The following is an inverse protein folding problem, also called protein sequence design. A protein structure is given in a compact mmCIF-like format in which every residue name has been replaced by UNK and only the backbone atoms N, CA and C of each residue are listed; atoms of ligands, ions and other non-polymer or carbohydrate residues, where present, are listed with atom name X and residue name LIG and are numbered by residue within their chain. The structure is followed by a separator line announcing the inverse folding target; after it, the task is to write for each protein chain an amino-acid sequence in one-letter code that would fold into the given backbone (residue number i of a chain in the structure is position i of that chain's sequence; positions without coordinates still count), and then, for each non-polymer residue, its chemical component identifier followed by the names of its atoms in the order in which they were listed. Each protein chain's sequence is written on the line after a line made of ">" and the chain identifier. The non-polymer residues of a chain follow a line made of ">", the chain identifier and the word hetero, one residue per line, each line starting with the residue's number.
data_IF_278131080559
#
_entry.id   IF_278131080559
#
_cell.length_a   1.000
_cell.length_b   1.000
_cell.length_c   1.000
_cell.angle_alpha   90.00
_cell.angle_beta   90.00
_cell.angle_gamma   90.00
#
_symmetry.space_group_name_H-M   'P 1'
#
loop_
_entity.id
_entity.type
_entity.pdbx_description
1 polymer ?
#
# COMPACT_ATOMS: atom_id res chain seq x y z
N UNK A 1 -12.82 -39.76 16.97
CA UNK A 1 -14.26 -39.51 17.38
C UNK A 1 -14.26 -38.47 16.35
N UNK A 2 -14.03 -38.40 15.63
CA UNK A 2 -14.28 -36.95 14.20
C UNK A 2 -14.78 -37.36 13.22
N UNK A 3 -15.19 -38.90 13.13
CA UNK A 3 -15.22 -39.27 11.52
C UNK A 3 -16.99 -39.44 11.55
N UNK A 4 -17.53 -39.45 12.62
CA UNK A 4 -18.89 -39.46 12.26
C UNK A 4 -20.05 -38.50 12.33
N UNK A 5 -19.63 -37.29 12.56
CA UNK A 5 -20.23 -35.94 13.03
C UNK A 5 -20.53 -35.15 11.79
N UNK A 6 -19.23 -35.62 10.58
CA UNK A 6 -19.40 -35.25 9.19
C UNK A 6 -20.28 -35.70 8.43
N UNK A 7 -20.24 -37.30 8.78
CA UNK A 7 -21.30 -37.83 8.16
C UNK A 7 -23.20 -37.93 8.05
N UNK A 8 -23.18 -36.88 9.47
CA UNK A 8 -24.54 -36.64 10.25
C UNK A 8 -24.86 -35.34 9.69
N UNK A 9 -23.99 -34.46 9.14
CA UNK A 9 -24.31 -32.89 8.75
C UNK A 9 -24.04 -33.35 7.17
N UNK A 10 -24.07 -34.33 6.33
CA UNK A 10 -24.19 -34.55 4.89
C UNK A 10 -25.57 -34.98 4.67
N UNK A 11 -26.02 -35.57 5.59
CA UNK A 11 -27.31 -36.26 5.53
C UNK A 11 -28.51 -35.04 5.55
N UNK A 12 -28.68 -33.91 6.22
CA UNK A 12 -29.56 -33.49 6.33
C UNK A 12 -29.56 -32.07 5.27
N UNK A 13 -28.82 -31.81 4.47
CA UNK A 13 -28.42 -31.43 3.11
C UNK A 13 -29.31 -32.10 1.74
N UNK A 14 -29.60 -33.49 1.67
CA UNK A 14 -29.55 -34.14 1.12
C UNK A 14 -31.16 -34.93 0.14
N UNK A 15 -31.57 -33.38 0.01
CA UNK A 15 -32.99 -33.58 -0.74
C UNK A 15 -32.70 -32.61 -2.38
N UNK A 16 -31.67 -31.97 -2.18
CA UNK A 16 -31.62 -31.25 -3.47
C UNK A 16 -30.52 -31.14 -4.55
N UNK A 17 -30.41 -32.35 -4.71
CA UNK A 17 -29.06 -32.79 -5.39
C UNK A 17 -28.96 -34.19 -6.89
N UNK A 18 -30.45 -34.34 -6.53
CA UNK A 18 -31.06 -35.73 -7.23
C UNK A 18 -30.42 -35.50 -9.16
N UNK A 19 -30.52 -34.45 -9.22
CA UNK A 19 -30.73 -33.98 -10.87
C UNK A 19 -29.17 -33.24 -11.05
N UNK A 20 -28.28 -33.77 -10.72
CA UNK A 20 -26.48 -32.83 -11.02
C UNK A 20 -25.84 -33.73 -11.70
N UNK A 21 -26.74 -34.12 -13.28
CA UNK A 21 -25.78 -35.27 -13.79
C UNK A 21 -24.23 -33.98 -14.73
N UNK A 22 -23.40 -34.43 -14.51
CA UNK A 22 -22.11 -34.33 -14.25
C UNK A 22 -21.64 -33.82 -16.00
N UNK A 23 -21.83 -32.71 -16.16
CA UNK A 23 -22.03 -32.12 -17.63
C UNK A 23 -20.17 -31.93 -17.71
N UNK A 24 -19.50 -33.28 -18.61
CA UNK A 24 -18.12 -32.61 -19.15
C UNK A 24 -18.16 -31.30 -20.29
N UNK A 25 -16.73 -31.43 -20.50
CA UNK A 25 -16.19 -29.52 -21.01
C UNK A 25 -16.96 -29.36 -22.20
N UNK A 26 -16.83 -30.29 -23.06
CA UNK A 26 -17.83 -30.61 -24.06
C UNK A 26 -19.38 -30.04 -24.39
N UNK A 27 -20.28 -29.94 -23.21
CA UNK A 27 -21.44 -29.18 -23.62
C UNK A 27 -21.85 -27.72 -23.12
N UNK A 28 -20.48 -27.26 -22.90
CA UNK A 28 -20.85 -25.36 -22.76
C UNK A 28 -20.83 -24.89 -24.02
N UNK A 29 -20.87 -25.78 -25.31
CA UNK A 29 -20.37 -24.68 -26.58
C UNK A 29 -22.17 -25.14 -26.95
N UNK A 30 -22.85 -26.33 -26.51
CA UNK A 30 -23.92 -26.19 -27.52
C UNK A 30 -24.95 -25.87 -26.67
N UNK A 31 -25.39 -25.25 -26.00
CA UNK A 31 -26.37 -24.61 -25.65
C UNK A 31 -26.64 -23.01 -26.37
N UNK A 32 -27.25 -23.77 -28.20
CA UNK A 32 -27.38 -22.84 -28.27
C UNK A 32 -28.61 -22.17 -27.19
N UNK A 33 -28.77 -21.10 -27.23
CA UNK A 33 -30.29 -20.76 -26.43
C UNK A 33 -31.24 -20.50 -26.96
N UNK A 34 -31.44 -22.01 -26.88
CA UNK A 34 -33.45 -21.92 -27.35
C UNK A 34 -33.95 -21.40 -26.47
N UNK A 35 -34.41 -20.16 -26.86
CA UNK A 35 -35.58 -19.68 -25.76
C UNK A 35 -36.73 -20.29 -25.41
N UNK A 36 -36.14 -21.44 -24.66
CA UNK A 36 -37.43 -22.02 -23.71
C UNK A 36 -38.21 -21.08 -23.08
N UNK A 37 -38.18 -20.10 -23.24
CA UNK A 37 -38.99 -18.75 -22.46
C UNK A 37 -40.17 -18.56 -22.76
N UNK A 38 -40.82 -18.44 -22.11
CA UNK A 38 -42.70 -18.13 -22.81
C UNK A 38 -42.59 -16.92 -23.99
N UNK A 39 -43.49 -17.62 -24.71
CA UNK A 39 -43.62 -16.18 -26.12
C UNK A 39 -43.38 -15.55 -25.68
N UNK A 40 -44.15 -15.05 -24.71
CA UNK A 40 -44.20 -13.25 -23.74
C UNK A 40 -43.03 -13.13 -23.63
N UNK A 41 -41.75 -13.61 -23.52
CA UNK A 41 -40.46 -12.67 -23.26
C UNK A 41 -39.48 -12.69 -24.27
N UNK A 42 -40.06 -12.73 -25.45
CA UNK A 42 -39.49 -12.68 -26.94
C UNK A 42 -39.00 -10.90 -26.96
N UNK A 43 -37.67 -10.82 -27.30
CA UNK A 43 -37.38 -9.46 -27.34
C UNK A 43 -37.76 -8.71 -28.49
N UNK A 44 -39.26 -7.72 -27.87
CA UNK A 44 -39.80 -7.13 -29.07
C UNK A 44 -38.79 -5.76 -29.73
N UNK A 45 -39.29 -5.59 -30.93
CA UNK A 45 -38.05 -4.20 -31.50
C UNK A 45 -38.84 -3.22 -30.52
N UNK A 46 -37.57 -2.49 -30.29
CA UNK A 46 -37.93 -0.81 -29.69
C UNK A 46 -38.99 -0.08 -30.44
N UNK A 47 -40.10 0.66 -29.80
CA UNK A 47 -40.89 1.87 -29.90
C UNK A 47 -39.96 2.95 -30.87
N UNK A 48 -40.51 3.14 -32.58
CA UNK A 48 -40.14 4.41 -32.79
C UNK A 48 -40.78 5.36 -31.36
N UNK A 49 -39.20 6.38 -32.04
CA UNK A 49 -39.16 7.70 -31.11
C UNK A 49 -40.64 8.66 -31.33
N UNK A 50 -40.55 8.75 -32.74
CA UNK A 50 -41.94 9.38 -33.16
C UNK A 50 -43.19 9.18 -33.74
N UNK A 51 -43.92 9.40 -33.44
CA UNK A 51 -45.62 8.86 -33.60
C UNK A 51 -45.56 9.87 -35.16
N UNK A 52 -46.31 8.86 -36.32
CA UNK A 52 -47.20 9.70 -37.44
C UNK A 52 -47.59 11.09 -36.86
N UNK A 53 -47.44 12.51 -37.76
CA UNK A 53 -48.19 13.64 -37.99
C UNK A 53 -49.51 13.91 -38.06
N UNK A 54 -50.18 13.98 -36.93
CA UNK A 54 -51.25 14.70 -37.48
C UNK A 54 -51.76 16.39 -37.15
N UNK A 55 -53.00 16.44 -38.07
CA UNK A 55 -53.43 17.75 -38.44
C UNK A 55 -54.64 17.76 -37.38
N UNK A 56 -54.72 19.31 -36.92
CA UNK A 56 -55.84 19.18 -36.18
C UNK A 56 -56.85 18.42 -35.04
N UNK A 57 -55.64 17.59 -35.03
CA UNK A 57 -55.97 16.99 -33.78
C UNK A 57 -56.55 15.31 -33.98
N UNK A 58 -57.09 15.07 -34.97
CA UNK A 58 -57.99 13.75 -35.43
C UNK A 58 -57.74 13.35 -36.82
N UNK A 59 -56.60 14.25 -37.88
CA UNK A 59 -56.81 13.96 -38.98
C UNK A 59 -55.25 13.39 -39.43
N UNK A 60 -55.16 12.70 -39.79
CA UNK A 60 -53.53 12.31 -39.76
C UNK A 60 -52.87 12.49 -41.13
N UNK A 61 -52.10 13.22 -41.08
CA UNK A 61 -50.85 14.06 -42.11
C UNK A 61 -50.92 13.11 -43.41
N UNK A 62 -51.08 11.82 -43.58
CA UNK A 62 -50.88 10.64 -44.74
C UNK A 62 -52.45 11.04 -45.44
N UNK A 63 -53.68 11.22 -44.72
CA UNK A 63 -54.54 11.78 -45.79
C UNK A 63 -54.35 13.16 -46.37
N UNK A 64 -53.70 13.77 -45.82
CA UNK A 64 -53.17 14.93 -46.85
C UNK A 64 -52.53 14.34 -47.52
N UNK A 65 -51.42 14.17 -47.53
CA UNK A 65 -50.30 13.28 -48.61
C UNK A 65 -51.21 12.20 -49.70
N UNK A 66 -52.08 11.67 -49.46
CA UNK A 66 -52.82 11.26 -50.56
C UNK A 66 -53.63 11.69 -51.38
N UNK A 67 -54.08 12.91 -51.18
CA UNK A 67 -54.83 14.08 -51.62
C UNK A 67 -54.37 15.19 -52.22
N UNK A 68 -53.19 15.17 -51.78
CA UNK A 68 -52.20 16.40 -52.72
C UNK A 68 -52.02 16.51 -53.77
N UNK A 69 -51.69 15.16 -54.51
CA UNK A 69 -51.27 14.81 -55.90
C UNK A 69 -52.52 15.50 -56.94
N UNK A 70 -53.34 15.82 -56.50
CA UNK A 70 -54.64 15.46 -57.03
C UNK A 70 -55.64 17.06 -56.69
N UNK A 71 -55.47 17.50 -55.49
CA UNK A 71 -55.93 18.59 -54.98
C UNK A 71 -55.20 19.50 -54.62
N UNK A 72 -53.83 19.30 -54.38
CA UNK A 72 -52.82 20.51 -53.48
C UNK A 72 -53.47 20.45 -51.77
N UNK A 73 -52.59 21.72 -51.40
CA UNK A 73 -53.26 21.43 -49.61
C UNK A 73 -53.95 21.91 -49.29
N UNK A 74 -54.92 22.75 -50.36
CA UNK A 74 -56.32 22.97 -49.95
C UNK A 74 -57.48 21.94 -50.00
N UNK A 75 -57.07 21.09 -50.78
CA UNK A 75 -58.14 19.94 -51.25
C UNK A 75 -58.49 19.51 -50.02
N UNK A 76 -57.78 18.75 -49.03
CA UNK A 76 -58.18 18.29 -48.09
C UNK A 76 -59.42 19.12 -46.87
N UNK A 77 -58.98 20.62 -47.16
CA UNK A 77 -59.95 21.86 -46.18
C UNK A 77 -61.13 21.87 -46.61
N UNK A 78 -60.90 21.83 -48.35
CA UNK A 78 -62.62 22.65 -48.85
C UNK A 78 -63.55 20.81 -48.91
N UNK A 79 -62.55 19.83 -48.76
CA UNK A 79 -63.52 18.64 -48.58
C UNK A 79 -63.94 18.39 -47.02
N UNK A 80 -63.47 18.80 -45.90
CA UNK A 80 -63.95 18.86 -44.92
C UNK A 80 -64.89 19.95 -44.36
N UNK A 81 -64.79 21.02 -45.38
CA UNK A 81 -65.99 21.78 -45.36
C UNK A 81 -67.06 21.67 -45.80
N UNK A 82 -67.11 21.58 -47.00
CA UNK A 82 -67.69 20.70 -47.94
C UNK A 82 -68.84 19.55 -47.61
N UNK A 83 -67.87 18.73 -46.99
CA UNK A 83 -68.84 17.13 -46.07
C UNK A 83 -69.43 17.99 -44.96
N UNK A 84 -69.09 18.97 -44.17
CA UNK A 84 -69.58 19.48 -42.79
C UNK A 84 -70.94 20.11 -43.33
N UNK A 85 -70.99 20.74 -44.54
CA UNK A 85 -71.95 21.94 -45.19
C UNK A 85 -73.16 20.52 -45.71
N UNK A 86 -72.28 19.87 -46.36
CA UNK A 86 -73.02 18.22 -47.23
C UNK A 86 -73.99 17.86 -45.43
N UNK A 87 -73.57 17.67 -44.50
CA UNK A 87 -74.19 16.98 -44.00
C UNK A 87 -75.38 17.91 -42.98
N UNK A 88 -74.95 19.29 -43.11
CA UNK A 88 -76.29 19.89 -42.25
C UNK A 88 -76.96 20.34 -43.69
N UNK A 89 -76.63 19.92 -44.69
CA UNK A 89 -78.08 20.34 -45.92
C UNK A 89 -78.89 19.09 -46.14
N UNK A 90 -78.11 18.17 -45.67
CA UNK A 90 -78.91 17.02 -46.10
C UNK A 90 -79.75 16.64 -44.77
N UNK A 91 -79.50 17.08 -43.65
CA UNK A 91 -80.37 16.85 -42.05
C UNK A 91 -79.81 15.49 -41.31
N UNK A 92 -78.52 14.95 -41.96
CA UNK A 92 -77.88 13.92 -41.89
C UNK A 92 -77.17 14.22 -39.94
N UNK A 93 -76.83 15.94 -39.96
CA UNK A 93 -76.62 16.21 -38.62
C UNK A 93 -77.75 17.13 -38.44
N UNK A 94 -78.98 16.22 -37.38
CA UNK A 94 -80.14 17.44 -36.77
C UNK A 94 -79.16 18.54 -35.93
N UNK A 95 -79.74 19.36 -36.29
CA UNK A 95 -79.69 20.66 -34.92
C UNK A 95 -80.65 20.55 -33.43
N UNK A 96 -80.26 19.15 -32.76
CA UNK A 96 -80.89 19.44 -31.21
C UNK A 96 -80.07 20.36 -30.69
N UNK A 97 -80.96 20.37 -29.25
CA UNK A 97 -80.71 21.27 -28.29
C UNK A 97 -79.22 20.61 -27.12
N UNK A 98 -78.94 19.10 -27.80
CA UNK A 98 -77.48 18.61 -27.44
C UNK A 98 -76.47 18.64 -28.53
N UNK A 99 -76.47 19.39 -28.88
CA UNK A 99 -75.46 19.44 -30.09
C UNK A 99 -75.21 21.05 -29.54
N UNK A 100 -75.37 21.94 -29.25
CA UNK A 100 -74.98 23.27 -28.43
C UNK A 100 -74.11 22.49 -27.18
N UNK A 101 -74.63 21.50 -25.90
CA UNK A 101 -73.85 20.88 -25.30
C UNK A 101 -72.70 20.21 -25.59
N UNK A 102 -73.02 19.31 -26.97
CA UNK A 102 -71.45 18.79 -27.52
C UNK A 102 -70.23 19.94 -28.23
N UNK A 103 -70.86 20.97 -28.38
CA UNK A 103 -69.25 21.87 -28.47
C UNK A 103 -69.14 22.62 -27.60
N UNK A 104 -69.85 22.91 -26.19
CA UNK A 104 -69.49 22.87 -25.05
C UNK A 104 -68.01 22.02 -24.79
N UNK A 105 -68.83 20.67 -24.85
CA UNK A 105 -67.87 19.60 -24.17
C UNK A 105 -66.59 19.64 -24.83
N UNK A 106 -66.07 19.49 -26.11
CA UNK A 106 -65.67 19.87 -27.54
C UNK A 106 -64.16 20.65 -26.74
N UNK A 107 -64.90 21.76 -26.63
CA UNK A 107 -64.21 23.05 -26.72
C UNK A 107 -63.44 23.20 -25.18
N UNK A 108 -64.00 22.45 -24.17
CA UNK A 108 -63.55 21.77 -22.64
C UNK A 108 -62.32 21.32 -23.01
N UNK A 109 -62.54 20.37 -23.91
CA UNK A 109 -61.85 19.06 -24.32
C UNK A 109 -60.69 19.54 -24.92
N UNK A 110 -60.62 20.78 -25.82
CA UNK A 110 -59.15 21.03 -26.66
C UNK A 110 -58.92 22.36 -25.58
N UNK A 111 -58.94 22.67 -24.82
CA UNK A 111 -59.17 23.95 -23.95
C UNK A 111 -57.86 23.09 -22.67
N UNK A 112 -58.43 22.15 -22.22
CA UNK A 112 -57.31 20.62 -21.61
C UNK A 112 -56.04 20.64 -22.10
N UNK A 113 -56.47 19.79 -23.74
CA UNK A 113 -55.23 19.12 -24.06
C UNK A 113 -54.43 20.24 -24.34
N UNK A 114 -54.72 21.93 -24.44
CA UNK A 114 -53.78 22.47 -25.08
C UNK A 114 -52.76 23.59 -23.99
N UNK A 115 -53.70 23.67 -22.72
CA UNK A 115 -53.02 24.11 -21.06
C UNK A 115 -52.56 23.03 -20.61
N UNK A 116 -53.07 21.73 -20.49
CA UNK A 116 -52.01 21.08 -19.80
C UNK A 116 -51.38 19.40 -20.84
N UNK A 117 -51.43 19.64 -21.76
CA UNK A 117 -51.07 18.65 -22.29
C UNK A 117 -49.61 18.25 -22.42
N UNK A 118 -48.69 20.02 -22.31
CA UNK A 118 -47.43 19.85 -22.14
C UNK A 118 -47.02 19.13 -21.05
N UNK A 119 -47.77 19.51 -20.04
CA UNK A 119 -47.28 18.99 -18.71
C UNK A 119 -47.48 17.54 -18.18
N UNK A 120 -48.76 16.90 -19.00
CA UNK A 120 -49.04 15.85 -18.84
C UNK A 120 -47.66 14.49 -19.67
N UNK A 121 -47.40 15.19 -20.90
CA UNK A 121 -46.32 14.84 -21.55
C UNK A 121 -45.08 14.51 -20.40
N UNK A 122 -44.14 15.45 -19.90
CA UNK A 122 -43.33 15.94 -19.73
C UNK A 122 -43.21 14.67 -18.41
N UNK A 123 -44.69 14.68 -17.54
CA UNK A 123 -45.22 13.78 -16.62
C UNK A 123 -44.65 12.26 -16.77
N UNK A 124 -45.28 11.95 -17.96
CA UNK A 124 -45.47 10.78 -18.57
C UNK A 124 -43.94 10.13 -18.79
N UNK A 125 -43.13 11.28 -19.60
CA UNK A 125 -41.41 11.02 -19.96
C UNK A 125 -40.62 11.01 -18.63
N UNK A 126 -40.76 12.10 -17.58
CA UNK A 126 -40.05 11.76 -16.25
C UNK A 126 -40.30 10.06 -15.86
N UNK A 127 -41.80 9.67 -15.81
CA UNK A 127 -42.14 8.39 -15.17
C UNK A 127 -41.69 7.36 -16.09
N UNK A 128 -41.11 7.28 -17.28
CA UNK A 128 -40.66 6.57 -17.97
C UNK A 128 -39.38 6.36 -17.70
N UNK A 129 -37.98 7.43 -17.48
CA UNK A 129 -36.86 7.49 -17.40
C UNK A 129 -36.61 7.32 -16.14
N UNK A 130 -37.60 7.88 -14.86
CA UNK A 130 -37.10 6.90 -13.14
C UNK A 130 -37.24 5.62 -13.55
N UNK A 131 -38.46 4.87 -14.17
CA UNK A 131 -38.18 3.28 -14.28
C UNK A 131 -37.24 2.62 -14.80
N UNK A 132 -36.14 3.31 -16.48
CA UNK A 132 -35.44 2.99 -16.63
C UNK A 132 -34.00 3.45 -15.94
N UNK A 133 -33.70 4.31 -15.53
CA UNK A 133 -32.79 4.57 -14.55
C UNK A 133 -32.61 3.71 -12.86
N UNK A 134 -33.93 3.75 -12.54
CA UNK A 134 -34.37 2.50 -11.56
C UNK A 134 -33.53 1.16 -12.24
N UNK A 135 -33.82 0.70 -13.07
CA UNK A 135 -33.99 -0.70 -13.90
C UNK A 135 -31.80 -0.95 -13.89
N UNK A 136 -31.59 0.60 -14.89
CA UNK A 136 -30.22 0.67 -14.78
C UNK A 136 -29.41 0.66 -13.62
N UNK A 137 -29.30 1.31 -12.56
CA UNK A 137 -28.44 0.94 -11.24
C UNK A 137 -29.01 0.17 -10.63
N UNK A 138 -30.28 -1.01 -10.44
CA UNK A 138 -30.45 -2.62 -10.56
C UNK A 138 -29.10 -3.47 -11.05
N UNK A 139 -28.95 -3.11 -12.29
CA UNK A 139 -28.32 -3.67 -13.34
C UNK A 139 -27.02 -3.62 -12.81
N UNK A 140 -26.68 -2.37 -12.62
CA UNK A 140 -24.92 -1.63 -12.08
C UNK A 140 -24.67 -2.36 -11.22
N UNK A 141 -25.46 -1.91 -9.80
CA UNK A 141 -25.37 -2.61 -8.48
C UNK A 141 -25.11 -4.17 -8.57
N UNK A 142 -25.59 -4.89 -9.29
CA UNK A 142 -25.86 -6.30 -9.45
C UNK A 142 -24.22 -6.69 -9.96
N UNK A 143 -24.05 -6.13 -10.91
CA UNK A 143 -22.99 -6.20 -11.50
C UNK A 143 -21.50 -5.86 -11.17
N UNK A 144 -21.89 -4.89 -10.28
CA UNK A 144 -20.88 -4.42 -8.97
C UNK A 144 -20.83 -5.63 -8.68
N UNK A 145 -21.68 -5.93 -7.25
CA UNK A 145 -21.26 -6.84 -6.29
C UNK A 145 -21.14 -8.41 -6.91
N UNK A 146 -21.74 -8.76 -8.19
CA UNK A 146 -21.10 -9.87 -8.61
C UNK A 146 -19.41 -9.88 -9.38
N UNK A 147 -19.06 -8.83 -9.38
CA UNK A 147 -17.22 -8.41 -9.86
C UNK A 147 -16.71 -8.41 -8.31
N UNK A 148 -17.20 -7.67 -7.55
CA UNK A 148 -16.44 -8.08 -6.16
C UNK A 148 -16.37 -8.98 -5.46
N UNK A 149 -17.68 -9.95 -5.51
CA UNK A 149 -17.27 -11.12 -5.24
C UNK A 149 -16.16 -12.43 -6.28
N UNK A 150 -16.01 -11.96 -7.20
CA UNK A 150 -15.56 -12.63 -8.31
C UNK A 150 -13.73 -12.14 -7.67
N UNK A 151 -13.35 -10.80 -7.53
CA UNK A 151 -12.33 -10.71 -7.15
C UNK A 151 -11.72 -10.76 -5.88
N UNK A 152 -12.86 -10.98 -4.25
CA UNK A 152 -12.43 -11.72 -3.26
C UNK A 152 -12.48 -13.47 -3.54
N UNK A 153 -12.99 -14.06 -4.81
CA UNK A 153 -12.57 -15.70 -4.74
C UNK A 153 -11.18 -15.31 -5.57
N UNK A 154 -10.71 -14.45 -6.55
CA UNK A 154 -9.31 -14.28 -6.93
C UNK A 154 -8.71 -13.91 -5.83
N UNK A 155 -8.69 -12.79 -5.03
CA UNK A 155 -7.77 -12.85 -3.79
C UNK A 155 -7.71 -14.27 -2.92
N UNK A 156 -8.75 -15.14 -2.56
CA UNK A 156 -8.35 -16.09 -1.47
C UNK A 156 -7.70 -17.03 -2.33
N UNK A 157 -8.29 -17.47 -3.94
CA UNK A 157 -7.16 -18.10 -4.68
C UNK A 157 -5.59 -18.26 -4.59
N UNK A 158 -5.30 -16.60 -4.63
CA UNK A 158 -4.13 -15.92 -4.73
C UNK A 158 -3.30 -16.46 -3.28
N UNK A 159 -4.25 -16.10 -2.22
CA UNK A 159 -3.87 -16.73 -0.78
C UNK A 159 -3.52 -18.07 -0.57
N UNK A 160 -3.84 -19.24 -1.40
CA UNK A 160 -3.83 -20.31 -1.34
C UNK A 160 -2.70 -20.78 -1.89
N UNK A 161 -2.52 -20.40 -2.96
CA UNK A 161 -1.34 -20.76 -3.99
C UNK A 161 -0.45 -19.80 -3.17
N UNK A 162 -0.35 -18.93 -2.11
CA UNK A 162 1.02 -18.38 -1.08
C UNK A 162 1.43 -19.74 0.00
N UNK A 163 0.29 -20.68 0.12
CA UNK A 163 0.39 -21.48 1.42
C UNK A 163 1.81 -21.85 1.37
N UNK A 164 2.47 -22.73 -0.09
CA UNK A 164 3.62 -23.56 0.21
C UNK A 164 4.57 -22.73 0.41
N UNK A 165 4.35 -21.60 0.38
CA UNK A 165 5.67 -20.51 0.97
C UNK A 165 6.00 -21.00 2.44
N UNK A 166 5.24 -21.03 3.14
CA UNK A 166 5.28 -21.09 4.73
C UNK A 166 5.47 -22.03 4.74
N UNK A 167 5.38 -23.63 3.95
CA UNK A 167 5.99 -24.74 4.19
C UNK A 167 7.73 -24.63 3.55
N UNK A 168 7.85 -23.79 2.60
CA UNK A 168 9.44 -24.19 2.32
C UNK A 168 10.23 -23.08 3.20
N UNK A 169 9.73 -21.92 4.04
CA UNK A 169 10.38 -21.42 5.13
C UNK A 169 10.23 -22.26 6.53
N UNK A 170 9.28 -23.06 6.75
CA UNK A 170 9.45 -23.91 7.57
C UNK A 170 10.65 -24.72 7.43
N UNK A 171 10.75 -25.67 6.28
CA UNK A 171 11.57 -26.63 5.65
C UNK A 171 13.47 -26.03 6.26
N UNK A 172 12.97 -24.68 5.00
CA UNK A 172 14.81 -24.47 5.03
C UNK A 172 15.12 -23.99 6.42
N UNK A 173 14.13 -23.19 7.74
CA UNK A 173 14.55 -22.91 8.51
C UNK A 173 14.96 -24.37 9.42
N UNK A 174 14.41 -25.73 9.39
CA UNK A 174 15.04 -26.50 10.44
C UNK A 174 16.48 -27.04 9.74
N UNK A 175 16.57 -26.51 8.45
CA UNK A 175 17.60 -27.41 7.68
C UNK A 175 18.60 -26.71 8.04
N UNK A 176 18.52 -24.89 7.87
CA UNK A 176 19.52 -24.15 8.84
C UNK A 176 19.75 -24.41 10.39
N UNK A 177 18.97 -24.04 11.26
CA UNK A 177 19.20 -24.86 12.30
C UNK A 177 20.11 -26.28 12.50
N UNK A 178 19.60 -27.15 12.03
CA UNK A 178 20.55 -28.25 12.03
C UNK A 178 22.01 -28.13 11.60
N UNK A 179 22.41 -27.54 10.43
CA UNK A 179 23.45 -27.27 9.62
C UNK A 179 24.29 -26.29 10.66
N UNK A 180 23.83 -25.23 11.61
CA UNK A 180 24.02 -24.27 12.51
C UNK A 180 24.98 -25.78 14.08
N UNK A 181 23.71 -26.31 14.32
CA UNK A 181 24.04 -27.14 15.38
C UNK A 181 25.72 -27.72 15.12
N UNK A 182 24.86 -28.70 14.12
CA UNK A 182 26.29 -29.38 13.22
C UNK A 182 27.91 -28.45 13.32
N UNK A 183 27.89 -27.56 12.66
CA UNK A 183 28.88 -26.50 12.62
C UNK A 183 29.60 -25.84 14.34
N UNK A 184 28.47 -26.00 15.04
CA UNK A 184 28.75 -25.35 16.29
C UNK A 184 29.89 -26.49 16.99
N UNK A 185 29.27 -27.99 16.99
CA UNK A 185 29.96 -29.14 17.62
C UNK A 185 30.74 -29.05 16.51
N UNK A 186 31.41 -29.31 15.84
CA UNK A 186 32.76 -29.16 14.68
C UNK A 186 33.31 -28.14 15.74
N UNK A 187 32.89 -26.67 15.43
CA UNK A 187 33.59 -25.83 15.99
C UNK A 187 34.11 -25.66 17.28
N UNK A 188 33.13 -26.41 18.56
CA UNK A 188 33.59 -26.91 19.77
C UNK A 188 34.67 -27.64 19.55
N UNK A 189 34.99 -28.94 18.93
CA UNK A 189 35.58 -29.59 18.88
C UNK A 189 37.27 -29.43 18.61
N UNK A 190 37.07 -28.40 17.72
CA UNK A 190 38.45 -27.42 16.85
C UNK A 190 38.94 -26.67 18.11
N UNK A 191 38.34 -25.73 18.74
CA UNK A 191 38.11 -24.92 19.76
C UNK A 191 39.07 -25.62 21.05
N UNK A 192 38.56 -27.15 21.65
CA UNK A 192 38.65 -27.96 22.50
C UNK A 192 40.38 -28.33 22.04
N UNK A 193 40.71 -28.75 20.93
CA UNK A 193 42.13 -29.30 20.33
C UNK A 193 42.79 -28.09 20.25
N UNK A 194 42.98 -26.93 19.96
CA UNK A 194 43.57 -25.69 19.70
C UNK A 194 43.79 -25.11 21.21
N UNK A 195 42.69 -25.20 22.18
CA UNK A 195 42.96 -24.73 23.48
C UNK A 195 44.20 -25.79 23.92
N UNK A 196 44.13 -27.02 23.83
CA UNK A 196 45.30 -27.54 24.67
C UNK A 196 46.92 -27.41 23.83
N UNK A 197 46.25 -27.40 22.48
CA UNK A 197 47.90 -26.32 22.07
C UNK A 197 48.71 -25.46 22.59
N UNK A 198 47.42 -24.31 22.30
CA UNK A 198 48.07 -22.92 23.09
C UNK A 198 48.27 -23.04 24.47
N UNK A 199 47.67 -24.44 25.47
CA UNK A 199 48.29 -24.69 26.30
C UNK A 199 49.76 -24.93 26.31
N UNK A 200 50.13 -26.13 26.07
CA UNK A 200 51.29 -26.42 25.39
C UNK A 200 52.46 -25.47 25.24
N UNK A 201 51.75 -24.36 24.31
CA UNK A 201 52.67 -22.99 24.12
C UNK A 201 52.84 -22.22 25.05
N UNK A 202 51.89 -21.81 25.66
CA UNK A 202 51.73 -20.92 26.36
C UNK A 202 52.74 -21.24 28.12
N UNK A 203 52.95 -22.77 28.27
CA UNK A 203 54.00 -23.56 28.69
C UNK A 203 55.30 -23.54 28.65
N UNK A 204 55.45 -23.50 27.56
CA UNK A 204 56.72 -23.20 27.01
C UNK A 204 57.22 -21.94 26.89
N UNK A 205 56.56 -21.48 26.42
CA UNK A 205 56.65 -19.62 26.57
C UNK A 205 56.87 -19.27 28.04
N UNK A 206 56.14 -19.96 29.10
CA UNK A 206 56.28 -19.48 30.30
C UNK A 206 58.04 -19.55 30.87
N UNK A 207 58.52 -21.14 30.50
CA UNK A 207 59.59 -21.39 30.60
C UNK A 207 60.53 -21.08 30.50
N UNK A 208 60.84 -21.01 29.22
CA UNK A 208 61.70 -19.80 28.59
C UNK A 208 61.65 -18.42 29.17
N UNK A 209 60.93 -17.71 29.07
CA UNK A 209 60.55 -16.74 30.04
C UNK A 209 61.17 -16.63 31.86
N UNK A 210 60.56 -17.77 32.44
CA UNK A 210 61.92 -17.88 33.38
C UNK A 210 63.23 -18.32 33.64
N UNK A 211 63.40 -19.09 32.22
CA UNK A 211 64.82 -19.24 31.87
C UNK A 211 65.74 -17.98 31.76
N UNK A 212 65.08 -17.38 30.95
CA UNK A 212 65.33 -16.00 30.65
C UNK A 212 65.82 -15.04 31.82
N UNK A 213 64.20 -14.80 32.71
CA UNK A 213 64.56 -13.86 33.94
C UNK A 213 65.46 -14.97 34.95
N UNK A 214 65.75 -15.80 35.08
CA UNK A 214 66.85 -16.48 35.76
C UNK A 214 68.35 -16.19 35.47
N UNK A 215 68.46 -16.46 33.97
CA UNK A 215 69.89 -16.03 33.67
C UNK A 215 70.16 -14.90 33.31
N UNK A 216 69.55 -13.65 33.83
CA UNK A 216 69.50 -12.27 33.63
C UNK A 216 69.79 -11.57 35.05
N UNK A 217 68.97 -12.13 35.80
CA UNK A 217 69.03 -11.96 37.98
C UNK A 217 70.86 -13.12 38.32
N UNK A 218 71.02 -14.60 37.42
CA UNK A 218 72.07 -14.73 37.72
C UNK A 218 73.82 -13.83 37.44
N UNK A 219 72.96 -13.34 36.13
CA UNK A 219 74.32 -12.63 35.50
C UNK A 219 74.77 -11.27 36.35
N UNK A 220 73.46 -10.55 36.58
CA UNK A 220 73.69 -9.58 37.33
C UNK A 220 74.37 -9.61 38.74
N UNK A 221 73.91 -10.97 39.38
CA UNK A 221 74.24 -11.61 40.42
C UNK A 221 75.69 -11.48 40.47
N UNK A 222 76.57 -11.93 40.05
CA UNK A 222 77.90 -12.63 39.21
C UNK A 222 78.75 -11.09 39.20
N UNK A 223 77.89 -10.25 38.33
CA UNK A 223 78.41 -9.14 37.75
C UNK A 223 79.00 -8.23 39.26
N UNK A 224 77.64 -8.12 39.93
CA UNK A 224 77.63 -7.29 40.70
C UNK A 224 78.95 -8.12 42.34
N UNK A 225 78.99 -9.27 41.90
CA UNK A 225 80.00 -9.85 42.79
C UNK A 225 81.64 -9.80 42.44
N UNK A 226 81.42 -9.82 41.27
CA UNK A 226 82.89 -9.75 40.41
C UNK A 226 83.82 -8.16 40.32
N UNK A 227 82.49 -7.37 40.24
CA UNK A 227 82.66 -5.78 40.92
C UNK A 227 82.49 -5.54 42.35
N UNK A 228 82.58 -6.22 43.00
CA UNK A 228 82.72 -5.96 44.61
C UNK A 228 84.06 -6.85 44.77
N UNK A 229 84.54 -7.66 44.08
CA UNK A 229 85.94 -8.14 44.28
C UNK A 229 86.83 -7.34 43.75
N UNK A 230 86.48 -7.03 42.13
CA UNK A 230 87.81 -6.08 41.74
C UNK A 230 87.48 -4.17 42.23
N UNK A 231 88.28 -4.29 43.22
CA UNK A 231 88.24 -2.34 43.08
C UNK A 231 88.14 -1.93 42.09
N UNK A 232 86.63 -1.56 41.80
CA UNK A 232 86.56 -0.13 40.36
C UNK A 232 87.32 1.03 40.49
N UNK A 233 87.64 1.05 41.84
CA UNK A 233 88.56 2.77 41.88
C UNK A 233 89.68 2.41 40.81
N UNK A 234 90.09 0.96 40.96
CA UNK A 234 91.69 1.27 40.37
C UNK A 234 91.88 0.74 38.71
N UNK A 235 90.19 0.76 38.16
CA UNK A 235 90.51 0.28 36.45
C UNK A 235 90.94 1.85 35.68
N UNK A 236 92.14 1.66 34.92
CA UNK A 236 92.30 3.09 34.60
C UNK A 236 91.29 3.24 33.21
N UNK A 237 90.43 2.37 32.53
CA UNK A 237 89.45 3.07 31.50
C UNK A 237 88.06 3.82 32.12
N UNK A 238 87.89 3.00 33.31
CA UNK A 238 86.93 4.16 33.82
C UNK A 238 87.23 5.35 34.63
N UNK A 239 88.40 6.01 34.81
CA UNK A 239 88.87 6.64 35.45
C UNK A 239 89.56 7.61 33.86
N UNK A 240 89.72 7.29 32.85
CA UNK A 240 90.03 7.97 31.30
C UNK A 240 88.38 8.26 30.91
N UNK A 241 87.48 7.29 30.93
CA UNK A 241 85.76 7.93 30.81
C UNK A 241 85.32 8.62 31.52
N UNK A 242 85.61 8.87 32.91
CA UNK A 242 85.49 10.02 34.27
C UNK A 242 86.52 11.24 33.83
N UNK A 243 87.32 11.25 33.47
CA UNK A 243 88.03 12.38 33.15
C UNK A 243 87.22 12.56 31.50
N UNK A 244 86.93 11.76 30.39
CA UNK A 244 86.24 12.25 28.99
C UNK A 244 84.63 12.95 29.28
N UNK A 245 83.68 12.58 30.59
CA UNK A 245 82.66 12.48 30.81
C UNK A 245 82.79 14.01 31.31
N UNK A 246 83.39 14.07 32.57
CA UNK A 246 83.82 15.29 33.40
C UNK A 246 84.25 16.77 32.69
N UNK A 247 85.44 15.87 31.35
CA UNK A 247 86.04 17.49 30.75
C UNK A 247 84.69 17.77 29.79
N UNK A 248 83.71 16.53 29.47
CA UNK A 248 82.40 17.37 28.45
C UNK A 248 81.32 17.97 29.35
N UNK A 249 81.11 17.39 30.71
CA UNK A 249 80.40 18.68 31.74
C UNK A 249 80.58 19.56 32.35
N UNK A 250 82.15 19.54 32.70
CA UNK A 250 82.86 20.97 33.55
C UNK A 250 82.88 22.02 32.06
N UNK A 251 82.33 21.73 30.86
CA UNK A 251 82.29 22.56 29.89
C UNK A 251 81.49 23.33 29.97
N UNK A 252 79.88 22.72 30.77
CA UNK A 252 78.70 22.79 30.82
C UNK A 252 78.19 23.42 32.10
N UNK A 253 79.13 24.30 32.85
CA UNK A 253 78.70 24.79 34.35
C UNK A 253 79.78 25.98 35.10
N UNK A 254 79.82 26.77 33.29
CA UNK A 254 79.87 28.18 34.61
C UNK A 254 78.97 29.24 33.48
N UNK A 255 77.77 28.38 33.70
CA UNK A 255 76.43 29.79 33.86
C UNK A 255 75.38 29.64 35.04
N UNK A 256 75.40 30.37 36.01
CA UNK A 256 74.80 30.76 37.28
C UNK A 256 73.56 29.65 38.01
N UNK A 257 74.52 29.53 39.27
CA UNK A 257 73.76 29.70 40.70
C UNK A 257 72.21 29.94 40.58
N UNK A 258 71.78 28.79 41.00
CA UNK A 258 70.58 28.95 42.00
C UNK A 258 70.18 27.55 42.46
N UNK A 259 69.71 27.03 43.27
CA UNK A 259 68.81 26.53 44.45
C UNK A 259 68.71 24.93 43.53
N UNK A 260 69.27 23.97 44.23
CA UNK A 260 68.82 22.85 44.79
C UNK A 260 67.15 22.46 45.12
N UNK A 261 67.70 20.68 44.66
CA UNK A 261 66.77 19.82 45.42
C UNK A 261 65.84 18.63 45.29
N UNK A 262 65.98 18.02 44.93
CA UNK A 262 64.99 16.82 44.24
C UNK A 262 63.60 16.32 45.26
N UNK A 263 62.89 16.23 44.48
CA UNK A 263 62.27 14.56 44.55
C UNK A 263 61.81 14.27 43.29
N UNK A 264 62.06 12.73 42.84
CA UNK A 264 60.85 12.48 42.23
C UNK A 264 59.99 12.73 41.94
N UNK A 265 58.98 11.84 40.78
CA UNK A 265 57.91 11.92 40.16
C UNK A 265 57.62 12.54 38.42
N UNK A 266 57.44 11.62 37.74
CA UNK A 266 57.03 12.05 36.23
C UNK A 266 57.27 13.07 35.42
N UNK A 267 56.87 12.80 34.45
CA UNK A 267 57.03 14.20 33.38
C UNK A 267 57.98 14.20 32.61
N UNK A 268 58.35 13.43 31.24
CA UNK A 268 58.43 14.67 29.81
C UNK A 268 59.23 13.72 28.97
N UNK A 269 58.09 12.70 28.42
CA UNK A 269 58.70 12.19 26.53
C UNK A 269 57.64 13.66 25.98
N UNK A 270 58.21 14.06 25.04
CA UNK A 270 57.81 14.59 24.13
C UNK A 270 59.09 14.63 22.69
N UNK A 271 59.07 14.23 21.68
CA UNK A 271 57.75 14.96 20.77
C UNK A 271 56.89 13.79 19.68
N UNK A 272 55.78 14.41 18.81
CA UNK A 272 55.05 14.17 17.88
C UNK A 272 53.85 13.30 17.87
N UNK A 273 52.38 13.21 18.53
CA UNK A 273 51.60 12.56 19.04
C UNK A 273 50.29 13.55 18.39
N UNK A 274 50.47 14.54 17.36
CA UNK A 274 49.49 15.64 17.08
C UNK A 274 49.24 16.09 15.71
N UNK A 275 49.59 15.16 14.79
CA UNK A 275 49.27 15.44 13.61
C UNK A 275 48.54 14.18 12.93
N UNK A 276 48.50 12.93 13.14
CA UNK A 276 47.71 11.76 12.83
C UNK A 276 46.03 11.65 13.27
N UNK A 277 45.50 12.38 14.31
CA UNK A 277 44.30 12.38 14.52
C UNK A 277 43.75 12.90 13.94
N UNK A 278 43.94 14.38 13.58
CA UNK A 278 43.44 15.09 12.51
C UNK A 278 43.07 14.71 10.93
N UNK A 279 43.62 13.49 10.84
CA UNK A 279 43.39 13.14 9.38
C UNK A 279 42.89 11.91 8.69
N UNK A 280 42.51 11.41 10.31
CA UNK A 280 42.03 9.90 10.41
C UNK A 280 40.33 10.06 9.73
N UNK A 281 39.71 11.34 10.76
CA UNK A 281 38.06 11.87 10.69
C UNK A 281 37.70 11.85 9.84
N UNK A 282 38.60 12.55 8.70
CA UNK A 282 38.03 13.00 6.95
C UNK A 282 37.75 11.87 6.11
N UNK A 283 38.58 10.79 6.66
CA UNK A 283 38.77 9.64 5.72
C UNK A 283 37.74 8.54 5.76
N UNK A 284 37.11 8.51 6.84
CA UNK A 284 36.16 7.81 7.61
C UNK A 284 34.53 8.51 7.29
N UNK A 285 33.97 9.60 6.76
CA UNK A 285 32.97 9.86 6.53
C UNK A 285 32.66 9.87 5.05
N UNK A 286 33.44 9.17 3.47
CA UNK A 286 33.06 8.92 2.56
C UNK A 286 32.79 7.60 1.84
N UNK A 287 32.53 6.59 2.84
CA UNK A 287 32.31 5.15 2.68
C UNK A 287 31.25 4.22 3.23
N UNK A 288 30.61 5.51 3.50
CA UNK A 288 29.29 4.34 4.37
C UNK A 288 27.60 4.69 3.90
N UNK A 289 27.02 4.92 2.41
CA UNK A 289 25.98 4.83 2.51
C UNK A 289 25.66 3.06 1.41
N UNK A 290 24.85 2.29 2.04
CA UNK A 290 24.28 1.61 0.80
C UNK A 290 23.26 1.57 1.39
N UNK A 291 22.20 2.08 0.69
CA UNK A 291 20.94 2.10 -0.30
C UNK A 291 19.59 0.79 0.39
N UNK A 292 18.13 1.30 0.59
CA UNK A 292 16.91 0.45 0.72
C UNK A 292 17.15 -0.39 1.98
N UNK A 293 15.80 -0.15 2.31
CA UNK A 293 15.01 -0.26 3.38
C UNK A 293 14.53 -1.63 3.49
N UNK A 294 13.19 -2.24 4.31
CA UNK A 294 12.48 -1.01 4.63
C UNK A 294 11.04 -1.22 5.42
N UNK A 295 10.17 -0.25 6.12
CA UNK A 295 8.92 -1.10 7.00
C UNK A 295 9.42 -0.99 8.75
N UNK A 296 8.03 -0.26 8.89
CA UNK A 296 7.16 -0.54 10.77
C UNK A 296 7.90 -0.07 11.99
N UNK A 297 7.44 -0.04 13.35
CA UNK A 297 6.68 0.70 13.62
C UNK A 297 6.90 0.78 14.79
N UNK A 298 5.75 1.73 15.69
CA UNK A 298 5.62 1.79 17.41
C UNK A 298 6.74 1.78 18.19
N UNK A 299 5.83 2.83 19.42
CA UNK A 299 5.91 2.28 20.74
C UNK A 299 7.39 3.00 21.63
N UNK A 300 6.70 3.19 22.67
CA UNK A 300 5.59 4.11 23.25
C UNK A 300 6.38 4.38 25.21
N UNK A 301 5.74 5.36 25.58
CA UNK A 301 5.75 5.53 27.31
C UNK A 301 6.97 6.27 27.85
N UNK A 302 7.13 6.83 28.81
CA UNK A 302 6.08 7.72 29.96
C UNK A 302 6.34 8.91 30.53
N UNK A 303 5.38 9.60 30.45
CA UNK A 303 5.19 10.10 31.78
C UNK A 303 5.46 10.82 32.38
N UNK A 304 5.25 12.15 32.95
CA UNK A 304 4.54 12.60 34.13
C UNK A 304 3.84 14.01 34.21
N UNK A 305 2.81 13.73 34.91
CA UNK A 305 1.07 14.75 35.03
C UNK A 305 1.04 16.27 35.50
N UNK A 306 0.55 17.04 35.73
CA UNK A 306 -0.40 16.95 35.59
C UNK A 306 -1.51 18.69 35.38
N UNK A 307 -2.51 18.30 34.93
CA UNK A 307 -3.93 19.63 34.27
C UNK A 307 -3.90 20.88 35.30
N UNK A 308 -4.30 21.87 34.38
CA UNK A 308 -6.16 22.42 34.30
C UNK A 308 -6.27 23.19 33.64
N UNK A 309 -7.30 23.10 32.71
CA UNK A 309 -8.10 23.71 31.91
C UNK A 309 -8.28 25.13 31.93
N UNK A 310 -9.16 26.18 31.68
CA UNK A 310 -10.08 26.42 30.45
C UNK A 310 -9.73 26.74 29.09
N UNK A 311 -11.16 26.69 28.24
CA UNK A 311 -10.72 27.38 27.21
C UNK A 311 -11.98 28.39 27.50
N UNK A 312 -11.83 29.81 26.42
CA UNK A 312 -12.04 29.92 25.25
C UNK A 312 -12.25 30.49 24.35
N UNK A 313 -12.67 30.52 22.95
CA UNK A 313 -13.09 31.07 21.67
C UNK A 313 -12.10 32.53 20.88
N UNK A 314 -11.50 32.80 19.92
CA UNK A 314 -11.81 33.14 18.97
C UNK A 314 -11.91 33.19 17.28
N UNK A 315 -12.97 33.14 16.73
CA UNK A 315 -12.86 33.80 15.63
C UNK A 315 -12.22 33.86 14.59
N UNK A 316 -12.30 32.98 13.32
CA UNK A 316 -13.58 33.70 11.87
C UNK A 316 -13.36 35.05 12.24
N UNK A 317 -12.71 35.41 11.14
CA UNK A 317 -12.48 36.41 9.93
C UNK A 317 -11.74 36.06 8.71
N UNK A 318 -12.79 35.77 7.12
CA UNK A 318 -12.66 36.60 6.78
C UNK A 318 -13.71 36.06 5.11
N UNK A 319 -14.49 37.19 4.35
CA UNK A 319 -14.56 37.21 3.17
C UNK A 319 -16.48 37.49 3.25
N UNK A 320 -17.09 38.52 3.41
CA UNK A 320 -18.07 39.43 2.82
C UNK A 320 -18.00 40.34 2.29
N UNK A 321 -18.01 40.71 1.33
CA UNK A 321 -18.86 42.00 0.36
C UNK A 321 -19.02 41.99 -0.95
N UNK A 322 -20.22 41.65 -1.42
CA UNK A 322 -20.37 42.04 -2.78
C UNK A 322 -21.84 41.14 -2.70
N UNK A 323 -23.14 41.87 -2.60
CA UNK A 323 -23.63 42.97 -3.64
C UNK A 323 -24.86 43.86 -3.01
N UNK A 324 -25.23 44.74 -2.86
CA UNK A 324 -26.48 45.19 -2.78
C UNK A 324 -26.59 46.45 -3.93
N UNK A 325 -28.02 46.24 -4.35
CA UNK A 325 -28.92 46.78 -5.49
C UNK A 325 -29.75 45.59 -5.59
#
# INVERSE_FOLDING_TARGET
>A
MLSRVVLSAAATAAPCLKNAAVLGPGVLQATRVFHTGQPRLAPLPPLPEYGGKVRLGLIPEEFFQFLYPKTGVTGPYVLGTGLSLYFLSKEIYVITPETFSTISVVGLIVYVIKKYGASIGEFIDKLNEEKIAQLEEIKQSSMKQIQDAINREKAQQALVQKRHYLFDVQRNNIALALEVTYRERLHKAYKEVKNRLDYHISVQDMMRRKEGEHMINWVEKHVIQSISAQQVHDDPLYRLWLDQYCSNHMLSSVCTYTQCRYPWSSEASKPLELELQTAMSHLMWVLRTPSSGPLEELAMCAASSRAISPAPVFLIINFCITSVC
#
